data_IF_720356038478
#
_entry.id   IF_720356038478
#
_cell.length_a   1.000
_cell.length_b   1.000
_cell.length_c   1.000
_cell.angle_alpha   90.00
_cell.angle_beta   90.00
_cell.angle_gamma   90.00
#
_symmetry.space_group_name_H-M   'P 1'
#
loop_
_entity.id
_entity.type
_entity.pdbx_description
1 polymer ?
#
# COMPACT_ATOMS: atom_id res chain seq x y z
N UNK A 1 -5.46 7.39 -26.08
CA UNK A 1 -4.21 7.20 -25.93
C UNK A 1 -3.44 6.01 -24.91
N UNK A 2 -2.99 4.83 -25.68
CA UNK A 2 -2.21 3.66 -25.14
C UNK A 2 -1.13 4.07 -24.82
N UNK A 3 -1.01 4.33 -23.49
CA UNK A 3 0.04 4.29 -22.59
C UNK A 3 0.73 3.78 -21.98
N UNK A 4 1.07 2.34 -23.44
CA UNK A 4 2.03 1.01 -23.45
C UNK A 4 3.50 1.69 -23.44
N UNK A 5 4.02 1.75 -22.35
CA UNK A 5 5.62 1.71 -22.31
C UNK A 5 6.22 0.76 -23.62
N UNK A 6 6.98 2.04 -24.30
CA UNK A 6 7.49 0.58 -25.91
C UNK A 6 8.54 -0.50 -24.82
N UNK A 7 8.73 -1.43 -25.66
CA UNK A 7 9.81 -2.37 -25.09
C UNK A 7 10.90 -1.77 -24.81
N UNK A 8 11.36 -0.75 -25.72
CA UNK A 8 12.85 0.05 -26.16
C UNK A 8 12.84 1.06 -24.38
N UNK A 9 11.87 1.96 -24.40
CA UNK A 9 11.74 1.98 -22.79
C UNK A 9 12.18 1.46 -22.20
N UNK A 10 11.64 0.37 -22.07
CA UNK A 10 11.03 -0.78 -20.75
C UNK A 10 13.20 -1.22 -20.17
N UNK A 11 13.95 -1.38 -21.87
CA UNK A 11 15.41 -1.27 -21.86
C UNK A 11 16.29 -0.92 -21.17
N UNK A 12 15.72 0.40 -21.76
CA UNK A 12 16.23 2.33 -21.70
C UNK A 12 16.62 2.18 -19.86
N UNK A 13 14.95 1.79 -19.22
CA UNK A 13 15.00 1.86 -17.58
C UNK A 13 16.14 0.61 -17.23
N UNK A 14 15.75 -0.68 -17.69
CA UNK A 14 16.38 -1.63 -17.15
C UNK A 14 17.86 -1.54 -16.81
N UNK A 15 18.49 -0.36 -17.89
CA UNK A 15 19.85 -0.90 -18.19
C UNK A 15 20.91 0.91 -17.44
N UNK A 16 19.96 2.13 -17.79
CA UNK A 16 20.50 2.90 -17.28
C UNK A 16 19.40 3.99 -16.10
N UNK A 17 19.85 3.78 -15.24
CA UNK A 17 19.28 4.23 -13.78
C UNK A 17 18.72 5.48 -13.83
N UNK A 18 19.88 6.71 -14.11
CA UNK A 18 19.92 7.90 -14.65
C UNK A 18 18.87 8.50 -15.49
N UNK A 19 18.49 7.63 -16.67
CA UNK A 19 18.11 8.24 -17.75
C UNK A 19 16.18 7.79 -16.72
N UNK A 20 16.01 7.11 -16.24
CA UNK A 20 14.63 6.52 -15.62
C UNK A 20 14.09 7.66 -14.71
N UNK A 21 15.11 8.40 -14.03
CA UNK A 21 14.47 9.68 -13.05
C UNK A 21 14.07 10.79 -13.89
N UNK A 22 14.48 10.72 -15.52
CA UNK A 22 14.12 12.03 -16.45
C UNK A 22 12.67 10.92 -17.21
N UNK A 23 12.12 10.01 -17.25
CA UNK A 23 11.20 9.44 -17.90
C UNK A 23 10.15 9.07 -16.68
N UNK A 24 10.37 8.20 -15.67
CA UNK A 24 9.30 8.38 -14.87
C UNK A 24 7.66 8.58 -14.67
N UNK A 25 8.55 10.08 -14.50
CA UNK A 25 7.14 10.87 -13.79
C UNK A 25 6.11 10.83 -15.11
N UNK A 26 6.68 11.22 -17.05
CA UNK A 26 5.52 10.92 -17.73
C UNK A 26 4.65 9.99 -17.83
N UNK A 27 5.39 8.81 -17.32
CA UNK A 27 4.83 7.30 -16.79
C UNK A 27 4.20 7.70 -15.78
N UNK A 28 3.79 8.52 -14.89
CA UNK A 28 3.38 8.61 -13.64
C UNK A 28 2.14 8.99 -13.82
N UNK A 29 2.04 10.10 -14.33
CA UNK A 29 1.12 11.40 -14.73
C UNK A 29 -0.20 10.39 -15.16
N UNK A 30 -0.12 9.31 -15.55
CA UNK A 30 -1.13 8.35 -16.11
C UNK A 30 -2.21 7.87 -15.24
N UNK A 31 -1.41 7.66 -13.64
CA UNK A 31 -1.85 6.95 -12.75
C UNK A 31 -2.31 7.26 -11.41
N UNK A 32 -3.60 7.62 -11.59
CA UNK A 32 -4.28 8.21 -10.13
C UNK A 32 -5.00 7.00 -9.68
N UNK A 33 -4.60 6.82 -8.33
CA UNK A 33 -5.39 6.47 -7.21
C UNK A 33 -6.57 7.59 -6.88
N UNK A 34 -7.18 7.64 -7.85
CA UNK A 34 -8.36 9.12 -7.56
C UNK A 34 -9.71 8.38 -6.93
N UNK A 35 -9.38 9.34 -5.48
CA UNK A 35 -10.76 9.16 -4.59
C UNK A 35 -12.19 8.54 -5.40
N UNK A 36 -12.43 8.83 -6.36
CA UNK A 36 -14.12 8.87 -7.02
C UNK A 36 -13.83 7.79 -8.43
N UNK A 37 -12.94 6.99 -8.28
CA UNK A 37 -13.33 6.00 -9.92
C UNK A 37 -14.23 5.12 -8.99
N UNK A 38 -14.88 3.91 -9.42
CA UNK A 38 -15.25 2.55 -9.59
C UNK A 38 -14.20 1.56 -9.61
N UNK A 39 -13.19 1.24 -8.13
CA UNK A 39 -12.46 0.70 -8.36
C UNK A 39 -12.57 -1.00 -8.53
N UNK A 40 -13.48 -1.51 -8.51
CA UNK A 40 -13.82 -2.86 -8.40
C UNK A 40 -13.24 -3.79 -9.37
N UNK A 41 -12.22 -3.08 -10.81
CA UNK A 41 -11.59 -3.95 -11.39
C UNK A 41 -10.31 -3.88 -10.94
N UNK A 42 -9.69 -2.74 -10.62
CA UNK A 42 -8.47 -2.22 -10.72
C UNK A 42 -7.85 -2.21 -11.95
N UNK A 43 -6.37 -1.58 -12.40
CA UNK A 43 -5.36 -1.56 -13.45
C UNK A 43 -5.50 -2.73 -14.42
N UNK A 44 -5.82 -2.63 -15.45
CA UNK A 44 -5.55 -4.14 -16.08
C UNK A 44 -4.01 -4.18 -16.81
N UNK A 45 -3.41 -5.67 -16.44
CA UNK A 45 -2.39 -5.60 -16.54
C UNK A 45 -2.10 -5.21 -18.06
N UNK A 46 -2.42 -5.45 -19.19
CA UNK A 46 -2.15 -5.78 -20.64
C UNK A 46 -2.23 -3.91 -21.29
N UNK A 47 -2.93 -2.93 -20.12
CA UNK A 47 -2.36 -1.69 -20.60
C UNK A 47 -1.25 -0.82 -20.47
N UNK A 48 -0.75 -1.60 -19.07
CA UNK A 48 0.75 -1.24 -19.07
C UNK A 48 2.15 -2.37 -19.56
N UNK A 49 1.63 -3.66 -19.22
CA UNK A 49 2.76 -4.67 -19.46
C UNK A 49 2.32 -6.04 -20.54
N UNK A 50 3.42 -6.81 -21.26
CA UNK A 50 2.90 -7.59 -22.24
C UNK A 50 2.78 -8.75 -21.59
N UNK A 51 3.71 -9.04 -20.54
CA UNK A 51 3.63 -9.79 -19.56
C UNK A 51 3.63 -9.57 -17.91
N UNK A 52 3.03 -10.85 -17.41
CA UNK A 52 3.54 -10.85 -16.04
C UNK A 52 5.13 -11.03 -15.95
N UNK A 53 5.72 -11.37 -15.90
CA UNK A 53 6.91 -11.39 -16.38
C UNK A 53 7.74 -9.99 -16.34
N UNK A 54 7.24 -9.19 -17.24
CA UNK A 54 7.56 -8.09 -17.32
C UNK A 54 7.46 -7.16 -16.39
N UNK A 55 6.24 -7.07 -15.67
CA UNK A 55 5.55 -6.31 -14.61
C UNK A 55 6.45 -6.67 -13.44
N UNK A 56 6.84 -8.32 -13.47
CA UNK A 56 7.10 -8.55 -11.62
C UNK A 56 8.84 -7.68 -12.16
N UNK A 57 9.71 -8.14 -13.20
CA UNK A 57 10.95 -7.52 -13.68
C UNK A 57 11.29 -5.60 -13.45
N UNK A 58 9.69 -5.31 -13.62
CA UNK A 58 9.71 -3.87 -13.95
C UNK A 58 9.29 -3.27 -11.69
N UNK A 59 9.14 -4.21 -11.21
CA UNK A 59 8.72 -4.02 -10.09
C UNK A 59 10.61 -4.58 -8.96
N UNK A 60 10.89 -5.13 -9.65
CA UNK A 60 12.21 -5.43 -8.58
C UNK A 60 13.10 -4.24 -9.21
N UNK A 61 13.31 -3.41 -10.31
CA UNK A 61 13.74 -2.49 -11.27
C UNK A 61 13.12 -1.44 -10.24
N UNK A 62 11.86 -0.83 -9.64
CA UNK A 62 11.39 0.43 -8.99
C UNK A 62 11.95 -0.39 -7.21
N UNK A 63 12.08 -1.08 -7.06
CA UNK A 63 12.67 -1.87 -6.01
C UNK A 63 14.08 -1.15 -6.16
N UNK A 64 15.17 -1.12 -6.90
CA UNK A 64 16.40 -0.37 -7.06
C UNK A 64 16.31 0.95 -7.06
N UNK A 65 15.87 1.35 -7.92
CA UNK A 65 15.35 3.16 -7.57
C UNK A 65 15.34 3.51 -6.51
N UNK A 66 14.12 2.78 -6.32
CA UNK A 66 13.90 3.28 -4.43
C UNK A 66 14.80 3.81 -3.57
N UNK A 67 15.75 2.37 -3.72
CA UNK A 67 17.08 2.50 -2.85
C UNK A 67 18.04 3.64 -2.97
N UNK A 68 18.31 3.95 -4.45
CA UNK A 68 19.20 4.67 -5.05
C UNK A 68 18.61 6.36 -4.88
N UNK A 69 17.52 6.59 -4.50
CA UNK A 69 16.80 7.69 -4.25
C UNK A 69 16.69 7.91 -3.09
N UNK A 70 17.39 9.31 -2.42
CA UNK A 70 17.22 10.02 -1.24
C UNK A 70 15.57 10.39 -1.01
N UNK A 71 15.43 9.95 0.50
CA UNK A 71 13.86 10.37 1.18
C UNK A 71 13.71 11.78 1.20
N UNK A 72 14.84 12.46 0.61
CA UNK A 72 14.60 14.26 1.18
C UNK A 72 14.39 14.62 -0.20
N UNK A 73 14.98 13.90 -1.28
CA UNK A 73 15.06 14.34 -2.70
C UNK A 73 13.95 14.10 -3.73
N UNK A 74 13.42 15.42 -4.26
CA UNK A 74 12.65 15.88 -4.95
C UNK A 74 13.48 15.78 -6.39
N UNK A 75 13.30 14.90 -7.41
CA UNK A 75 13.61 14.79 -8.82
C UNK A 75 12.75 15.24 -9.44
N UNK A 76 12.78 16.53 -10.14
CA UNK A 76 11.96 16.91 -11.14
C UNK A 76 13.07 17.53 -12.58
N UNK A 77 12.79 16.11 -13.23
CA UNK A 77 13.04 15.82 -14.79
C UNK A 77 11.92 17.05 -15.78
N UNK A 78 12.90 18.53 -15.71
CA UNK A 78 12.55 19.16 -16.79
C UNK A 78 12.40 18.47 -18.59
N UNK A 79 10.85 17.91 -18.65
CA UNK A 79 10.47 17.32 -19.64
C UNK A 79 9.70 18.07 -20.70
N UNK A 80 8.50 19.13 -20.15
CA UNK A 80 7.90 20.40 -20.90
C UNK A 80 8.16 21.49 -20.15
N UNK A 81 7.88 22.61 -21.27
CA UNK A 81 7.92 24.29 -20.84
C UNK A 81 7.15 24.33 -19.44
N UNK A 82 5.87 23.76 -19.32
CA UNK A 82 4.67 24.20 -18.69
C UNK A 82 4.09 22.82 -17.47
N UNK A 83 5.13 21.78 -17.14
CA UNK A 83 4.85 20.38 -16.55
C UNK A 83 5.77 19.76 -15.80
N UNK A 84 6.19 20.39 -14.36
CA UNK A 84 6.90 20.25 -13.84
C UNK A 84 6.72 18.75 -13.04
N UNK A 85 7.26 17.76 -13.43
CA UNK A 85 6.53 16.18 -12.85
C UNK A 85 7.73 16.22 -11.57
N UNK A 86 7.46 15.76 -10.66
CA UNK A 86 8.26 15.51 -9.40
C UNK A 86 7.91 13.99 -8.81
N UNK A 87 9.39 13.59 -8.92
CA UNK A 87 9.77 12.15 -8.61
C UNK A 87 10.14 12.23 -6.79
N UNK A 88 9.02 11.69 -6.14
CA UNK A 88 9.77 11.03 -5.15
C UNK A 88 9.07 9.76 -4.67
N UNK A 89 9.88 9.31 -2.88
CA UNK A 89 9.83 8.06 -2.89
C UNK A 89 8.24 7.46 -3.29
N UNK A 90 7.47 8.18 -2.36
CA UNK A 90 6.11 8.09 -2.61
C UNK A 90 5.54 7.36 -3.88
N UNK A 91 6.02 8.09 -4.60
CA UNK A 91 5.81 7.82 -6.15
C UNK A 91 6.55 6.72 -6.76
N UNK A 92 7.31 6.20 -6.13
CA UNK A 92 7.92 5.11 -6.66
C UNK A 92 7.39 3.74 -6.21
N UNK A 93 6.92 3.88 -4.61
CA UNK A 93 6.20 2.86 -4.45
C UNK A 93 4.70 3.05 -4.85
N UNK A 94 3.98 3.92 -4.85
CA UNK A 94 2.82 4.12 -5.63
C UNK A 94 2.51 3.19 -7.04
N UNK A 95 3.50 3.02 -7.88
CA UNK A 95 4.06 2.42 -8.81
C UNK A 95 3.86 0.69 -8.44
N UNK A 96 5.09 0.57 -7.76
CA UNK A 96 5.09 -0.62 -6.69
C UNK A 96 3.19 -1.41 -6.86
N UNK A 97 3.07 -0.51 -5.55
CA UNK A 97 1.47 -0.68 -5.49
C UNK A 97 0.91 -1.23 -6.80
N UNK A 98 0.89 0.01 -7.54
CA UNK A 98 -0.43 -0.50 -8.93
C UNK A 98 -0.02 -2.50 -9.69
N UNK A 99 1.33 -2.21 -9.75
CA UNK A 99 1.99 -3.29 -9.59
C UNK A 99 1.49 -4.95 -9.22
N UNK A 100 1.24 -4.76 -7.63
CA UNK A 100 1.21 -5.63 -7.08
C UNK A 100 -0.43 -6.11 -7.35
N UNK A 101 -1.43 -4.70 -7.44
CA UNK A 101 -2.52 -4.80 -7.71
C UNK A 101 -3.40 -5.61 -9.06
N UNK A 102 -2.31 -5.28 -10.07
CA UNK A 102 -2.75 -5.89 -11.33
C UNK A 102 -2.13 -7.38 -11.44
N UNK A 103 -1.33 -7.62 -10.95
CA UNK A 103 -0.99 -9.07 -10.50
C UNK A 103 -1.63 -9.99 -9.90
N UNK A 104 -2.72 -9.53 -8.49
CA UNK A 104 -2.75 -10.43 -7.31
C UNK A 104 -2.42 -10.90 -6.88
N UNK A 105 -0.95 -10.83 -6.59
CA UNK A 105 0.71 -11.73 -6.34
C UNK A 105 0.49 -11.45 -4.78
N UNK A 106 0.13 -12.17 -4.12
CA UNK A 106 0.51 -12.19 -2.68
C UNK A 106 2.09 -11.76 -2.02
N UNK A 107 3.05 -12.67 -2.70
CA UNK A 107 4.11 -12.14 -2.50
C UNK A 107 4.99 -10.73 -2.75
N UNK A 108 4.24 -10.44 -3.62
CA UNK A 108 4.63 -9.11 -4.12
C UNK A 108 3.92 -8.38 -3.31
N UNK A 109 2.84 -7.97 -2.38
CA UNK A 109 1.84 -7.27 -1.62
C UNK A 109 3.05 -7.39 -0.38
N UNK A 110 3.62 -8.76 0.37
CA UNK A 110 3.88 -9.30 1.04
C UNK A 110 5.56 -8.09 1.26
N UNK A 111 6.39 -8.14 -0.01
CA UNK A 111 7.44 -7.40 0.00
C UNK A 111 6.91 -6.12 0.02
N UNK A 112 5.69 -5.32 -0.63
CA UNK A 112 5.69 -3.83 -0.70
C UNK A 112 4.90 -3.94 0.60
N UNK A 113 4.76 -4.22 1.90
CA UNK A 113 4.32 -4.07 2.63
C UNK A 113 5.51 -3.20 3.88
N UNK A 114 6.74 -3.57 3.23
CA UNK A 114 7.87 -2.41 3.87
C UNK A 114 7.83 -1.52 3.58
N UNK A 115 7.59 -1.16 2.10
CA UNK A 115 7.61 0.09 1.67
C UNK A 115 6.12 0.99 1.77
N UNK A 116 5.34 0.38 2.18
CA UNK A 116 3.82 1.18 2.23
C UNK A 116 4.15 2.30 3.16
N UNK A 117 4.78 2.56 4.47
CA UNK A 117 4.69 3.75 5.17
C UNK A 117 5.18 4.47 4.76
N UNK A 118 6.03 4.34 3.37
CA UNK A 118 6.14 5.88 2.10
C UNK A 118 5.60 6.42 1.59
N UNK A 119 4.26 5.44 1.36
CA UNK A 119 3.04 5.97 0.82
C UNK A 119 2.36 7.21 1.32
N UNK A 120 2.18 8.13 0.57
CA UNK A 120 1.05 9.24 0.78
C UNK A 120 -0.20 8.81 2.03
N UNK A 121 -0.60 9.47 2.94
CA UNK A 121 -1.73 8.74 3.93
C UNK A 121 -3.01 8.51 3.42
N UNK A 122 -3.19 9.41 2.34
CA UNK A 122 -4.34 8.76 1.22
C UNK A 122 -4.70 7.86 0.20
N UNK A 123 -3.43 7.47 -0.33
CA UNK A 123 -2.83 6.29 -1.06
C UNK A 123 -2.86 5.20 -0.38
N UNK A 124 -1.94 5.17 1.03
CA UNK A 124 -1.72 3.99 1.98
C UNK A 124 -2.95 3.48 2.03
N UNK A 125 -4.20 4.37 3.03
CA UNK A 125 -5.38 4.11 3.03
C UNK A 125 -6.45 3.41 1.98
N UNK A 126 -5.97 3.92 0.83
CA UNK A 126 -6.85 3.26 -0.65
C UNK A 126 -6.04 1.85 -0.68
N UNK A 127 -4.68 1.69 -0.65
CA UNK A 127 -4.11 0.46 -0.66
C UNK A 127 -4.53 -1.04 0.18
N UNK A 128 -4.86 -0.58 1.74
CA UNK A 128 -5.25 -0.97 2.35
C UNK A 128 -6.56 -1.47 2.04
N UNK A 129 -7.63 -0.86 2.42
CA UNK A 129 -8.67 -0.93 1.83
C UNK A 129 -9.36 -0.95 0.24
N UNK A 130 -8.52 -1.42 -0.94
CA UNK A 130 -8.92 -2.15 -2.13
C UNK A 130 -8.15 -3.15 -2.10
N UNK A 131 -6.64 -3.48 -1.61
CA UNK A 131 -5.96 -4.10 -2.24
C UNK A 131 -5.31 -5.38 -1.60
N UNK A 132 -5.57 -4.82 -0.19
CA UNK A 132 -5.05 -5.48 1.30
C UNK A 132 -6.66 -6.07 1.86
N UNK A 133 -7.54 -6.69 0.85
CA UNK A 133 -9.01 -6.65 1.47
C UNK A 133 -9.81 -7.39 0.88
N UNK A 134 -10.00 -8.82 1.57
CA UNK A 134 -9.09 -9.21 2.59
C UNK A 134 -7.53 -9.13 2.49
N UNK A 135 -6.94 -9.44 3.47
CA UNK A 135 -5.14 -10.18 3.63
C UNK A 135 -5.39 -12.02 3.30
N UNK A 136 -4.44 -11.75 2.31
CA UNK A 136 -4.27 -13.01 2.09
C UNK A 136 -2.78 -13.76 2.51
N UNK A 137 -1.99 -12.83 3.42
CA UNK A 137 -0.67 -13.50 4.27
C UNK A 137 -1.02 -12.99 5.28
N UNK A 138 -0.35 -13.98 6.32
CA UNK A 138 0.20 -13.24 7.41
C UNK A 138 0.69 -12.17 7.91
N UNK A 139 1.47 -11.59 6.53
CA UNK A 139 2.62 -10.76 6.86
C UNK A 139 1.29 -9.03 6.23
N UNK A 140 0.41 -9.18 5.79
CA UNK A 140 -0.38 -8.13 5.40
C UNK A 140 -1.18 -8.05 6.70
N UNK A 141 -2.31 -9.32 7.03
CA UNK A 141 -2.51 -9.30 8.08
C UNK A 141 -1.95 -8.24 9.31
N UNK A 142 -0.58 -8.41 9.48
CA UNK A 142 -0.14 -7.95 10.58
C UNK A 142 0.57 -6.11 10.09
N UNK A 143 0.80 -6.12 8.86
CA UNK A 143 0.64 -4.88 8.43
C UNK A 143 -1.06 -3.92 8.53
N UNK A 144 -1.71 -4.63 8.28
CA UNK A 144 -3.29 -3.76 8.87
C UNK A 144 -3.64 -3.60 9.98
N UNK A 145 -3.10 -4.55 10.64
CA UNK A 145 -3.53 -4.64 12.59
C UNK A 145 -2.87 -3.30 12.96
N UNK A 146 -1.02 -3.40 12.14
CA UNK A 146 -0.34 -2.62 12.59
C UNK A 146 -0.54 -0.67 12.42
N UNK A 147 -1.57 -0.85 11.29
CA UNK A 147 -2.06 0.32 10.53
C UNK A 147 -3.35 0.73 11.37
N UNK A 148 -3.74 0.27 12.20
CA UNK A 148 -4.72 0.61 13.37
C UNK A 148 -4.29 1.51 13.96
N UNK A 149 -3.03 1.84 14.66
CA UNK A 149 -2.02 2.89 15.27
C UNK A 149 -1.70 3.84 14.39
N UNK A 150 -2.07 3.70 13.59
CA UNK A 150 -1.44 5.14 12.45
C UNK A 150 -1.51 6.46 13.01
N UNK A 151 -0.65 7.54 12.14
CA UNK A 151 -1.26 8.68 12.81
C UNK A 151 -2.28 9.24 12.12
N UNK A 152 -2.65 8.66 10.74
CA UNK A 152 -3.93 9.09 9.69
C UNK A 152 -4.99 8.48 10.50
N UNK A 153 -5.99 9.30 10.22
CA UNK A 153 -7.32 8.61 10.87
C UNK A 153 -7.71 7.43 9.45
N UNK A 154 -7.60 8.56 8.06
CA UNK A 154 -8.25 7.17 6.79
C UNK A 154 -7.12 6.00 7.04
N UNK A 155 -6.00 6.17 7.71
CA UNK A 155 -5.20 4.75 7.70
C UNK A 155 -6.07 4.12 8.51
N UNK A 156 -6.64 4.56 9.68
CA UNK A 156 -6.97 3.72 10.82
C UNK A 156 -8.15 3.17 10.26
N UNK A 157 -9.06 4.09 9.75
CA UNK A 157 -10.35 3.77 9.41
C UNK A 157 -10.61 2.66 8.83
N UNK A 158 -9.82 2.81 7.16
CA UNK A 158 -9.27 1.51 6.64
C UNK A 158 -9.43 0.05 7.24
N UNK A 159 -8.11 -0.17 7.92
CA UNK A 159 -7.60 -1.02 8.46
C UNK A 159 -8.68 -1.70 8.98
N UNK A 160 -9.03 -0.90 10.20
CA UNK A 160 -10.77 -1.19 11.22
C UNK A 160 -11.90 -1.79 9.94
N UNK A 161 -12.14 -1.00 9.03
CA UNK A 161 -12.95 -1.43 8.19
C UNK A 161 -12.78 -2.97 7.64
N UNK A 162 -10.99 -3.32 7.29
CA UNK A 162 -10.63 -4.46 6.60
C UNK A 162 -10.61 -5.96 7.71
N UNK A 163 -10.37 -5.19 8.95
CA UNK A 163 -10.31 -6.23 10.27
C UNK A 163 -11.65 -6.18 10.96
N UNK A 164 -12.62 -5.03 11.00
CA UNK A 164 -13.90 -6.17 10.94
C UNK A 164 -14.44 -7.22 10.25
N UNK A 165 -14.55 -7.35 9.25
CA UNK A 165 -14.52 -8.62 8.67
C UNK A 165 -13.70 -10.00 9.18
N UNK A 166 -12.91 -9.88 9.31
CA UNK A 166 -11.72 -11.00 9.85
C UNK A 166 -12.21 -11.54 11.76
N UNK A 167 -12.22 -12.77 11.71
CA UNK A 167 -11.79 -13.44 13.11
C UNK A 167 -10.43 -13.27 13.23
N UNK A 168 -10.20 -12.52 14.24
CA UNK A 168 -8.47 -12.08 14.73
C UNK A 168 -8.26 -13.73 15.59
N UNK A 169 -7.08 -13.98 15.29
CA UNK A 169 -6.06 -14.91 16.15
C UNK A 169 -6.09 -14.15 17.34
N UNK A 170 -6.03 -15.39 18.86
CA UNK A 170 -5.80 -14.58 19.81
C UNK A 170 -4.40 -13.76 20.05
N UNK A 171 -3.33 -13.94 19.48
CA UNK A 171 -2.14 -13.46 19.54
C UNK A 171 -2.30 -11.91 18.62
N UNK A 172 -3.42 -11.58 17.71
CA UNK A 172 -4.07 -10.50 17.13
C UNK A 172 -4.69 -10.02 18.15
N UNK A 173 -5.70 -10.10 18.78
CA UNK A 173 -6.54 -9.81 19.81
C UNK A 173 -5.58 -9.03 21.04
N UNK A 174 -4.35 -9.70 21.63
CA UNK A 174 -3.62 -8.89 22.24
C UNK A 174 -3.21 -7.47 21.92
N UNK A 175 -2.53 -7.76 20.56
CA UNK A 175 -2.50 -6.17 20.29
C UNK A 175 -3.52 -5.57 19.73
N UNK A 176 -4.48 -5.94 19.56
CA UNK A 176 -5.70 -4.90 19.55
C UNK A 176 -6.06 -4.46 21.50
N UNK A 177 -6.17 -5.57 22.08
CA UNK A 177 -6.23 -5.01 23.66
C UNK A 177 -5.11 -3.60 23.82
N UNK A 178 -3.69 -3.80 23.28
CA UNK A 178 -2.89 -2.27 23.39
C UNK A 178 -3.53 -1.48 22.82
N UNK A 179 -4.04 -1.24 22.11
CA UNK A 179 -4.58 -0.02 21.59
C UNK A 179 -5.53 1.10 22.67
N UNK A 180 -6.16 0.18 23.90
CA UNK A 180 -7.36 0.24 24.60
C UNK A 180 -6.25 1.69 25.61
N UNK A 181 -5.11 1.52 25.42
CA UNK A 181 -3.76 2.42 26.47
C UNK A 181 -3.76 3.34 25.47
N UNK A 182 -3.78 3.36 24.33
CA UNK A 182 -3.62 5.31 23.83
C UNK A 182 -4.48 6.01 24.18
N UNK A 183 -4.55 7.11 24.17
CA UNK A 183 -4.98 8.85 24.74
C UNK A 183 -6.43 9.13 23.82
N UNK A 184 -6.40 8.71 22.45
CA UNK A 184 -7.12 9.04 21.87
C UNK A 184 -8.56 7.77 21.50
N UNK A 185 -9.57 8.52 21.67
CA UNK A 185 -10.86 7.70 22.25
C UNK A 185 -11.34 7.25 20.92
N UNK A 186 -10.88 7.49 19.85
CA UNK A 186 -11.48 6.75 18.60
C UNK A 186 -10.94 5.25 18.47
N UNK A 187 -9.54 5.17 18.59
CA UNK A 187 -8.50 4.22 18.86
C UNK A 187 -9.14 3.00 19.69
N UNK A 188 -9.43 3.74 20.87
CA UNK A 188 -10.00 2.79 21.51
C UNK A 188 -11.45 2.12 21.70
N UNK A 189 -11.77 3.32 20.63
CA UNK A 189 -13.73 2.27 20.38
C UNK A 189 -14.08 1.29 19.65
N UNK A 190 -12.55 1.79 18.50
CA UNK A 190 -12.41 0.92 17.49
C UNK A 190 -12.01 -0.21 17.82
N UNK A 191 -10.80 -0.31 19.15
CA UNK A 191 -10.33 -1.97 19.39
C UNK A 191 -11.41 -2.72 20.43
N UNK A 192 -11.89 -1.84 21.68
CA UNK A 192 -13.82 -2.08 21.78
C UNK A 192 -14.49 -2.98 20.63
N UNK A 193 -14.41 -2.15 19.28
CA UNK A 193 -15.57 -2.52 18.57
C UNK A 193 -15.16 -3.97 17.79
N UNK A 194 -13.58 -3.90 17.81
CA UNK A 194 -13.17 -4.96 16.89
C UNK A 194 -13.07 -6.80 18.03
N UNK A 195 -12.59 -6.33 18.73
CA UNK A 195 -12.93 -7.05 20.20
C UNK A 195 -14.05 -7.96 20.67
N UNK A 196 -15.28 -7.09 20.26
CA UNK A 196 -16.96 -7.48 20.75
C UNK A 196 -17.16 -7.80 19.61
N UNK A 197 -16.68 -8.12 18.29
CA UNK A 197 -16.89 -9.01 17.07
C UNK A 197 -16.11 -10.00 16.99
N UNK A 198 -15.21 -10.71 18.36
CA UNK A 198 -14.28 -11.58 18.66
C UNK A 198 -15.72 -12.88 18.73
N UNK A 199 -15.09 -13.76 18.55
CA UNK A 199 -15.76 -15.54 18.94
C UNK A 199 -15.98 -15.35 20.02
N UNK A 200 -17.18 -15.15 21.19
CA UNK A 200 -17.00 -14.91 22.56
C UNK A 200 -16.14 -15.69 23.06
N UNK A 201 -15.33 -16.82 23.07
CA UNK A 201 -14.51 -17.72 24.09
C UNK A 201 -13.09 -16.68 24.07
N UNK A 202 -12.74 -16.17 22.62
CA UNK A 202 -11.95 -14.98 22.64
C UNK A 202 -12.27 -13.68 23.18
N UNK A 203 -13.56 -13.28 22.86
CA UNK A 203 -13.85 -11.99 24.20
C UNK A 203 -13.58 -12.30 25.13
N UNK A 204 -14.16 -13.17 26.05
CA UNK A 204 -14.26 -13.88 27.50
C UNK A 204 -13.20 -13.63 27.87
N UNK A 205 -11.75 -14.23 27.26
CA UNK A 205 -10.37 -14.16 27.49
C UNK A 205 -9.76 -12.50 27.59
N UNK A 206 -10.24 -12.00 26.68
CA UNK A 206 -10.10 -10.32 26.51
C UNK A 206 -10.50 -9.77 27.25
N UNK A 207 -11.66 -9.70 27.98
CA UNK A 207 -12.03 -9.72 29.12
C UNK A 207 -11.14 -10.00 30.61
N UNK A 208 -11.18 -11.05 30.97
CA UNK A 208 -10.35 -11.66 31.94
C UNK A 208 -9.06 -11.05 32.08
N UNK A 209 -7.99 -10.76 30.51
CA UNK A 209 -6.84 -9.63 31.20
C UNK A 209 -6.89 -8.66 31.03
N UNK A 210 -7.99 -7.75 30.63
CA UNK A 210 -8.32 -6.15 30.83
C UNK A 210 -9.00 -5.90 32.14
N UNK A 211 -9.33 -6.92 33.35
CA UNK A 211 -9.73 -7.04 34.02
C UNK A 211 -8.84 -7.25 35.08
N UNK A 212 -7.29 -8.39 35.12
CA UNK A 212 -6.39 -8.05 36.03
C UNK A 212 -5.68 -7.02 35.92
#
# INVERSE_FOLDING_TARGET
>A
MNHRISKEALEVWHNEPSVVASILPLYMNGIHLSRYGNYQEGPQLIDYFETKEEAVRHYEYLKQVYQSISAKETYSPYIFFWESAFLTRSDIVLKMAYITWMLHDSALRDDLCAYLPTLETYMRAGYIGIVLNPPTSQLQEEYVLQSLGDRSVDVRDEAYKVLSDMTLSPEQNLKVEELLRFKYSEMRINAINLLMKQPKEQLADSIRRLLT
#
